data_IF_063640151857
#
_entry.id   IF_063640151857
#
_cell.length_a   1.000
_cell.length_b   1.000
_cell.length_c   1.000
_cell.angle_alpha   90.00
_cell.angle_beta   90.00
_cell.angle_gamma   90.00
#
_symmetry.space_group_name_H-M   'P 1'
#
loop_
_entity.id
_entity.type
_entity.pdbx_description
1 polymer ?
#
# COMPACT_ATOMS: atom_id res chain seq x y z
N UNK A 1 3.92 10.78 10.51
CA UNK A 1 4.11 10.69 9.37
C UNK A 1 3.01 9.62 8.65
N UNK A 2 2.36 10.27 7.60
CA UNK A 2 1.00 9.46 7.15
C UNK A 2 1.37 8.52 5.70
N UNK A 3 1.93 7.39 5.91
CA UNK A 3 2.01 6.69 4.43
C UNK A 3 0.55 6.28 3.68
N UNK A 4 1.10 6.47 2.50
CA UNK A 4 -0.17 7.16 1.11
C UNK A 4 -0.70 5.64 1.16
N UNK A 5 -0.33 4.60 1.11
CA UNK A 5 -0.79 3.43 1.44
C UNK A 5 -2.09 3.17 2.34
N UNK A 6 -1.61 3.60 3.68
CA UNK A 6 -2.75 3.72 4.86
C UNK A 6 -3.64 4.60 4.41
N UNK A 7 -3.16 5.57 3.83
CA UNK A 7 -4.57 6.48 3.58
C UNK A 7 -5.66 5.96 2.46
N UNK A 8 -5.18 4.96 1.47
CA UNK A 8 -5.58 4.19 0.77
C UNK A 8 -6.44 3.13 1.30
N UNK A 9 -5.58 2.48 2.47
CA UNK A 9 -5.98 1.47 3.04
C UNK A 9 -7.48 1.86 3.72
N UNK A 10 -7.75 3.15 4.38
CA UNK A 10 -8.65 3.67 5.25
C UNK A 10 -9.68 4.00 4.25
N UNK A 11 -9.89 4.37 3.16
CA UNK A 11 -10.16 4.80 2.12
C UNK A 11 -11.51 3.44 1.59
N UNK A 12 -10.66 2.23 1.33
CA UNK A 12 -11.13 1.39 0.53
C UNK A 12 -11.66 0.27 1.14
N UNK A 13 -12.91 -0.06 0.88
CA UNK A 13 -13.28 -1.24 1.13
C UNK A 13 -12.34 -3.05 1.42
N UNK A 14 -13.18 -3.64 2.26
CA UNK A 14 -12.13 -4.69 2.47
C UNK A 14 -12.44 -5.73 1.29
N UNK A 15 -12.78 -6.11 0.18
CA UNK A 15 -13.32 -6.34 -0.80
C UNK A 15 -12.16 -5.72 -1.62
N UNK A 16 -12.19 -3.89 -1.71
CA UNK A 16 -10.68 -3.32 -2.71
C UNK A 16 -9.89 -3.45 -2.20
N UNK A 17 -9.48 -3.92 -0.89
CA UNK A 17 -8.57 -3.81 -0.11
C UNK A 17 -7.83 -5.90 -0.53
N UNK A 18 -8.65 -6.50 -0.35
CA UNK A 18 -8.13 -8.18 -1.24
C UNK A 18 -7.79 -7.66 -2.76
N UNK A 19 -8.51 -7.12 -3.24
CA UNK A 19 -8.34 -7.13 -4.87
C UNK A 19 -7.52 -6.37 -5.17
N UNK A 20 -6.65 -5.62 -4.54
CA UNK A 20 -6.00 -4.43 -4.62
C UNK A 20 -4.50 -5.62 -4.34
N UNK A 21 -4.29 -6.42 -3.40
CA UNK A 21 -3.50 -7.63 -3.10
C UNK A 21 -3.28 -8.49 -4.03
N UNK A 22 -4.29 -8.86 -5.18
CA UNK A 22 -4.19 -9.66 -5.67
C UNK A 22 -3.69 -9.42 -7.02
N UNK A 23 -4.26 -7.63 -7.31
CA UNK A 23 -3.60 -7.21 -8.29
C UNK A 23 -2.15 -6.91 -8.41
N UNK A 24 -1.55 -6.51 -7.09
CA UNK A 24 0.07 -6.59 -6.94
C UNK A 24 0.58 -7.95 -6.41
N UNK A 25 0.46 -9.26 -6.81
CA UNK A 25 0.54 -10.23 -6.73
C UNK A 25 0.89 -10.70 -5.22
N UNK A 26 0.18 -10.07 -3.96
CA UNK A 26 0.61 -10.32 -2.58
C UNK A 26 -0.51 -10.56 -2.22
N UNK A 27 -0.61 -10.76 -0.74
CA UNK A 27 -1.43 -11.39 0.31
C UNK A 27 -2.10 -9.57 1.27
N UNK A 28 -3.82 -10.48 1.17
CA UNK A 28 -3.83 -8.94 2.52
C UNK A 28 -3.03 -8.06 3.44
N UNK A 29 -2.83 -9.43 4.18
CA UNK A 29 -1.58 -9.01 5.31
C UNK A 29 -0.36 -9.00 5.22
N UNK A 30 0.24 -9.16 4.07
CA UNK A 30 1.48 -8.56 3.68
C UNK A 30 1.08 -6.95 3.32
N UNK A 31 0.13 -6.75 2.52
CA UNK A 31 -0.09 -5.27 2.01
C UNK A 31 -0.39 -4.55 3.25
N UNK A 32 -1.07 -4.89 4.25
CA UNK A 32 -1.31 -4.35 5.70
C UNK A 32 -0.10 -4.27 6.19
N UNK A 33 0.96 -5.10 6.39
CA UNK A 33 2.25 -4.56 6.97
C UNK A 33 2.64 -3.27 6.26
N UNK A 34 2.91 -3.44 5.28
CA UNK A 34 3.56 -1.86 4.43
C UNK A 34 2.36 -0.77 4.61
N UNK A 35 1.52 -1.23 4.72
CA UNK A 35 0.02 -0.19 5.05
C UNK A 35 0.86 0.60 5.94
N UNK A 36 0.96 -0.25 7.00
CA UNK A 36 0.87 0.35 8.36
C UNK A 36 2.39 0.85 8.61
N UNK A 37 3.88 0.33 8.01
CA UNK A 37 4.73 0.67 8.08
C UNK A 37 5.60 0.04 8.62
N UNK A 38 5.27 -1.43 9.24
CA UNK A 38 5.91 -2.64 9.35
C UNK A 38 6.78 -3.38 8.28
N UNK A 39 6.47 -2.87 7.22
CA UNK A 39 7.20 -3.49 6.13
C UNK A 39 7.24 -2.55 5.42
N UNK A 40 8.78 -2.27 4.09
CA UNK A 40 8.76 -1.71 3.41
C UNK A 40 8.41 -2.41 2.10
N UNK A 41 8.03 -1.89 0.86
CA UNK A 41 7.67 -2.37 -0.32
C UNK A 41 8.98 -2.43 -1.42
N UNK A 42 9.33 -3.59 -1.72
CA UNK A 42 10.37 -3.32 -2.86
C UNK A 42 9.78 -2.72 -3.98
N UNK A 43 10.84 -1.98 -4.60
CA UNK A 43 10.21 -1.20 -5.87
C UNK A 43 9.78 -2.12 -7.09
N UNK A 44 10.09 -3.23 -7.10
CA UNK A 44 8.64 -3.80 -8.25
C UNK A 44 7.20 -3.93 -7.38
N UNK A 45 7.31 -4.15 -6.18
CA UNK A 45 5.64 -4.46 -5.78
C UNK A 45 5.54 -3.06 -5.10
N UNK A 46 5.83 -1.96 -5.19
CA UNK A 46 5.74 -0.31 -4.82
C UNK A 46 5.10 -0.21 -6.86
N UNK A 47 5.19 -0.08 -7.65
CA UNK A 47 4.94 -0.27 -9.00
C UNK A 47 3.88 -1.56 -9.11
N UNK A 48 3.69 -2.79 -8.68
CA UNK A 48 2.57 -3.23 -8.66
C UNK A 48 1.45 -3.05 -8.18
N UNK A 49 1.76 -1.97 -6.56
CA UNK A 49 0.63 -1.68 -5.78
C UNK A 49 -0.06 -0.14 -6.88
N UNK A 50 0.90 0.63 -7.37
CA UNK A 50 0.87 1.93 -8.10
C UNK A 50 0.05 1.76 -9.05
N UNK A 51 0.35 0.09 -9.90
CA UNK A 51 -0.70 -0.09 -11.01
C UNK A 51 -1.94 -0.27 -10.71
N UNK A 52 -1.48 -1.18 -9.78
CA UNK A 52 -3.20 -1.65 -9.07
C UNK A 52 -4.33 -0.75 -8.68
N UNK A 53 -3.80 0.21 -7.65
CA UNK A 53 -4.63 1.29 -7.03
C UNK A 53 -4.79 2.22 -8.03
N UNK A 54 -4.42 2.55 -9.58
CA UNK A 54 -4.96 3.08 -10.69
C UNK A 54 -6.09 1.79 -10.96
N UNK A 55 -6.45 1.32 -10.64
CA UNK A 55 -7.80 0.19 -11.26
C UNK A 55 -9.18 0.71 -10.79
N UNK A 56 -8.51 1.69 -9.37
CA UNK A 56 -9.74 1.81 -8.89
C UNK A 56 -10.11 3.68 -8.83
N UNK A 57 -11.01 3.74 -9.42
CA UNK A 57 -11.71 5.15 -9.92
C UNK A 57 -12.12 6.15 -8.19
N UNK A 58 -12.62 5.47 -7.32
CA UNK A 58 -12.93 6.14 -5.90
C UNK A 58 -11.83 6.24 -5.28
N UNK A 59 -10.61 6.31 -5.31
CA UNK A 59 -9.58 6.80 -4.80
C UNK A 59 -8.66 7.16 -5.45
N UNK A 60 -7.67 8.60 -4.81
CA UNK A 60 -6.50 8.88 -5.50
C UNK A 60 -5.37 7.54 -5.36
N UNK A 61 -4.99 7.30 -6.35
CA UNK A 61 -3.68 6.16 -6.73
C UNK A 61 -2.55 6.51 -5.88
N UNK A 62 -2.45 5.56 -5.32
CA UNK A 62 -0.83 5.51 -4.11
C UNK A 62 0.64 5.43 -5.32
N UNK A 63 1.56 6.38 -5.18
CA UNK A 63 2.72 6.32 -5.97
C UNK A 63 3.52 5.62 -5.46
N UNK A 64 3.77 4.41 -5.94
CA UNK A 64 5.41 4.15 -5.77
C UNK A 64 6.61 4.44 -5.27
N UNK A 65 6.60 6.25 -5.48
CA UNK A 65 7.87 6.40 -4.52
C UNK A 65 7.28 6.89 -3.29
N UNK A 66 5.97 6.77 -2.65
CA UNK A 66 6.23 6.96 -1.31
C UNK A 66 5.97 5.73 -0.51
N UNK A 67 5.72 4.29 -1.54
CA UNK A 67 5.81 3.31 -0.58
C UNK A 67 7.31 2.96 -0.47
N UNK A 68 8.20 2.68 -1.61
CA UNK A 68 9.58 2.76 -1.65
C UNK A 68 9.99 3.97 -0.76
N UNK A 69 9.78 5.02 -0.41
CA UNK A 69 10.74 5.98 -0.03
C UNK A 69 10.33 6.18 1.37
N UNK A 70 9.01 5.49 1.71
CA UNK A 70 8.49 5.44 3.23
C UNK A 70 9.23 5.07 4.11
N UNK A 71 9.35 6.24 4.78
CA UNK A 71 10.14 5.82 6.00
C UNK A 71 9.61 4.79 6.68
N UNK A 72 10.38 4.09 7.64
CA UNK A 72 10.25 2.69 8.57
C UNK A 72 9.33 3.53 10.07
N UNK A 73 8.47 2.64 10.49
CA UNK A 73 7.50 3.21 11.73
C UNK A 73 8.75 3.35 12.87
N UNK A 74 9.06 4.57 13.10
CA UNK A 74 10.06 5.03 14.06
C UNK A 74 9.67 4.42 15.44
N UNK A 75 9.53 2.63 15.46
CA UNK A 75 9.10 2.39 17.16
C UNK A 75 10.75 2.41 17.34
N UNK A 76 11.15 3.37 17.74
CA UNK A 76 12.50 3.84 18.99
C UNK A 76 11.59 3.30 20.62
N UNK A 77 11.67 2.19 21.15
CA UNK A 77 11.08 1.27 21.99
C UNK A 77 12.46 1.20 22.70
#
# INVERSE_FOLDING_TARGET
MSNELHRWRKAATTEEWAQLAKLANTTAGYLDQIAYGNRRASPEMASAIEKGTKNFHHQAPVLKESLVFASPRDTAA
#
